data_IF_971424501197
#
_entry.id   IF_971424501197
#
_cell.length_a   1.000
_cell.length_b   1.000
_cell.length_c   1.000
_cell.angle_alpha   90.00
_cell.angle_beta   90.00
_cell.angle_gamma   90.00
#
_symmetry.space_group_name_H-M   'P 1'
#
loop_
_entity.id
_entity.type
_entity.pdbx_description
1 polymer ?
#
# COMPACT_ATOMS: atom_id res chain seq x y z
N UNK A 1 2.08 -12.18 17.41
CA UNK A 1 2.59 -12.96 18.48
C UNK A 1 1.55 -14.28 19.39
N UNK A 2 0.22 -14.28 19.51
CA UNK A 2 -0.03 -15.78 19.19
C UNK A 2 0.46 -16.46 18.43
N UNK A 3 0.75 -16.85 17.33
CA UNK A 3 0.99 -17.56 16.05
C UNK A 3 2.48 -17.86 16.48
N UNK A 4 3.16 -16.84 17.09
CA UNK A 4 4.53 -16.91 17.18
C UNK A 4 5.19 -17.77 18.34
N UNK A 5 3.96 -17.70 19.88
CA UNK A 5 4.80 -18.90 21.10
C UNK A 5 3.75 -20.13 20.71
N UNK A 6 2.95 -20.64 19.81
CA UNK A 6 2.44 -21.84 19.46
C UNK A 6 1.58 -21.67 20.22
N UNK A 7 0.41 -21.13 21.07
CA UNK A 7 -0.03 -21.11 22.39
C UNK A 7 -1.45 -21.82 21.61
N UNK A 8 -2.08 -21.48 20.26
CA UNK A 8 -3.40 -21.71 19.75
C UNK A 8 -3.01 -22.24 18.36
N UNK A 9 -3.53 -23.37 18.16
CA UNK A 9 -3.78 -24.31 17.12
C UNK A 9 -4.06 -22.91 15.80
N UNK A 10 -3.32 -22.85 14.33
CA UNK A 10 -3.80 -21.41 13.48
C UNK A 10 -4.87 -22.18 13.01
N UNK A 11 -5.57 -23.45 13.09
CA UNK A 11 -6.42 -24.02 12.48
C UNK A 11 -7.81 -23.95 13.04
N UNK A 12 -7.55 -23.39 14.54
CA UNK A 12 -8.79 -23.05 15.30
C UNK A 12 -9.80 -21.96 14.64
N UNK A 13 -10.67 -22.65 14.68
CA UNK A 13 -12.32 -21.60 13.79
C UNK A 13 -12.12 -19.81 14.91
N UNK A 14 -12.35 -19.87 16.49
CA UNK A 14 -12.12 -18.79 16.75
C UNK A 14 -10.86 -17.57 16.42
N UNK A 15 -9.55 -18.09 16.87
CA UNK A 15 -8.39 -17.59 16.24
C UNK A 15 -8.57 -16.94 14.51
N UNK A 16 -9.21 -17.73 13.39
CA UNK A 16 -9.23 -17.21 12.40
C UNK A 16 -10.48 -16.02 12.69
N UNK A 17 -11.61 -16.22 12.67
CA UNK A 17 -12.18 -15.32 13.51
C UNK A 17 -11.76 -13.91 13.92
N UNK A 18 -11.09 -13.93 14.86
CA UNK A 18 -10.47 -12.93 15.84
C UNK A 18 -9.47 -11.78 14.61
N UNK A 19 -8.37 -12.98 13.95
CA UNK A 19 -7.48 -12.54 12.87
C UNK A 19 -7.98 -11.77 11.60
N UNK A 20 -9.11 -12.24 11.54
CA UNK A 20 -10.06 -11.62 9.77
C UNK A 20 -10.40 -10.02 11.01
N UNK A 21 -11.39 -10.19 12.30
CA UNK A 21 -11.27 -9.09 12.72
C UNK A 21 -10.44 -7.72 12.59
N UNK A 22 -9.26 -8.62 13.36
CA UNK A 22 -8.06 -7.51 13.58
C UNK A 22 -7.68 -7.14 12.08
N UNK A 23 -7.06 -8.03 11.55
CA UNK A 23 -6.72 -7.40 10.31
C UNK A 23 -7.83 -6.59 8.90
N UNK A 24 -9.34 -6.86 9.04
CA UNK A 24 -10.06 -6.35 8.70
C UNK A 24 -9.80 -4.44 8.46
N UNK A 25 -9.62 -3.98 9.82
CA UNK A 25 -9.38 -2.54 9.86
C UNK A 25 -8.13 -2.29 9.26
N UNK A 26 -7.14 -2.49 9.04
CA UNK A 26 -5.58 -2.47 8.26
C UNK A 26 -6.39 -2.65 6.51
N UNK A 27 -6.72 -3.69 6.29
CA UNK A 27 -7.14 -3.71 4.52
C UNK A 27 -7.63 -1.99 4.83
N UNK A 28 -8.85 -2.07 4.96
CA UNK A 28 -9.67 -1.00 4.76
C UNK A 28 -8.84 0.43 4.67
N UNK A 29 -7.70 0.57 6.17
CA UNK A 29 -6.87 1.97 6.22
C UNK A 29 -6.90 2.45 5.22
N UNK A 30 -6.43 2.06 4.27
CA UNK A 30 -6.26 2.87 2.53
C UNK A 30 -6.92 3.60 2.19
N UNK A 31 -8.17 2.90 2.26
CA UNK A 31 -9.69 2.90 1.48
C UNK A 31 -9.67 4.24 2.05
N UNK A 32 -10.17 4.14 3.84
CA UNK A 32 -10.65 5.37 4.61
C UNK A 32 -9.95 6.63 4.69
N UNK A 33 -8.86 6.90 4.50
CA UNK A 33 -7.58 7.49 4.36
C UNK A 33 -7.85 8.41 2.96
N UNK A 34 -7.88 7.13 2.28
CA UNK A 34 -8.19 7.96 0.76
C UNK A 34 -9.45 8.57 0.62
N UNK A 35 -10.45 8.41 1.28
CA UNK A 35 -11.58 9.15 1.03
C UNK A 35 -11.24 10.43 1.77
N UNK A 36 -10.59 10.12 3.00
CA UNK A 36 -10.84 11.72 4.08
C UNK A 36 -9.65 12.69 3.60
N UNK A 37 -8.29 12.23 3.71
CA UNK A 37 -7.45 12.92 2.69
C UNK A 37 -7.81 13.65 1.42
N UNK A 38 -8.32 12.86 0.45
CA UNK A 38 -9.24 13.43 -1.00
C UNK A 38 -9.98 14.74 -0.45
N UNK A 39 -11.18 14.52 0.48
CA UNK A 39 -11.92 15.67 0.94
C UNK A 39 -10.75 16.96 0.99
N UNK A 40 -9.92 16.43 2.27
CA UNK A 40 -9.00 17.52 2.44
C UNK A 40 -8.53 18.15 1.45
N UNK A 41 -7.75 17.27 0.50
CA UNK A 41 -7.04 17.94 -0.32
C UNK A 41 -7.69 18.58 -1.61
N UNK A 42 -9.59 18.96 -1.39
CA UNK A 42 -10.01 19.30 -2.44
C UNK A 42 -10.50 18.52 -3.85
N UNK A 43 -9.99 17.03 -3.80
CA UNK A 43 -10.47 16.05 -4.91
C UNK A 43 -11.68 15.48 -4.69
N UNK A 44 -12.08 14.62 -5.52
CA UNK A 44 -13.41 13.51 -5.14
C UNK A 44 -13.07 12.59 -4.13
N UNK A 45 -13.78 12.33 -2.64
CA UNK A 45 -13.57 11.63 -1.87
C UNK A 45 -13.60 9.97 -2.59
N UNK A 46 -14.86 10.01 -3.41
CA UNK A 46 -14.66 8.70 -3.81
C UNK A 46 -13.43 8.30 -5.05
N UNK A 47 -13.22 9.23 -5.75
CA UNK A 47 -11.63 8.67 -6.18
C UNK A 47 -10.36 8.65 -5.36
N UNK A 48 -10.25 9.02 -4.27
CA UNK A 48 -9.12 8.74 -3.09
C UNK A 48 -9.65 7.65 -2.60
N UNK A 49 -11.02 7.21 -2.48
CA UNK A 49 -11.03 5.45 -1.87
C UNK A 49 -10.81 4.59 -2.59
N UNK A 50 -11.07 4.76 -3.95
CA UNK A 50 -10.74 4.11 -5.23
C UNK A 50 -9.49 3.75 -5.04
N UNK A 51 -8.71 4.94 -4.98
CA UNK A 51 -6.61 5.32 -4.98
C UNK A 51 -6.29 4.13 -3.98
N UNK A 52 -7.31 4.41 -2.80
CA UNK A 52 -7.06 3.74 -1.26
C UNK A 52 -7.30 1.67 -1.51
N UNK A 53 -8.32 1.72 -2.71
CA UNK A 53 -8.08 0.11 -3.05
C UNK A 53 -7.78 -0.56 -4.01
N UNK A 54 -6.79 0.72 -5.12
CA UNK A 54 -5.90 -0.39 -5.84
C UNK A 54 -4.83 -0.36 -5.11
N UNK A 55 -4.24 0.49 -4.01
CA UNK A 55 -3.28 0.48 -3.32
C UNK A 55 -3.44 -0.86 -1.93
N UNK A 56 -4.47 -1.28 -2.09
CA UNK A 56 -4.80 -2.78 -1.35
C UNK A 56 -5.22 -4.21 -1.84
N UNK A 57 -5.27 -3.40 -3.71
CA UNK A 57 -5.77 -4.79 -4.15
C UNK A 57 -5.26 -6.17 -4.25
N UNK A 58 -6.09 -6.96 -4.18
CA UNK A 58 -5.92 -8.61 -4.07
C UNK A 58 -4.50 -9.61 -4.97
N UNK A 59 -4.55 -8.58 -6.34
CA UNK A 59 -3.65 -9.06 -7.08
C UNK A 59 -1.88 -8.12 -6.05
N UNK A 60 -1.91 -7.47 -5.03
CA UNK A 60 -0.67 -6.97 -4.89
C UNK A 60 -0.60 -7.95 -3.68
N UNK A 61 1.05 -8.55 -3.44
CA UNK A 61 0.87 -9.57 -1.97
C UNK A 61 0.35 -8.67 -1.56
N UNK A 62 -0.01 -9.05 -0.27
CA UNK A 62 -0.30 -8.42 0.88
C UNK A 62 0.52 -8.04 1.83
N UNK A 63 0.44 -7.12 2.66
CA UNK A 63 1.92 -6.44 3.43
C UNK A 63 2.25 -7.83 4.56
N UNK A 64 1.15 -8.36 5.02
CA UNK A 64 2.09 -9.41 5.72
C UNK A 64 2.48 -10.69 5.51
N UNK A 65 2.21 -10.90 4.54
CA UNK A 65 2.58 -11.53 3.39
C UNK A 65 4.03 -11.85 2.62
N UNK A 66 4.98 -10.44 2.42
CA UNK A 66 6.07 -9.66 1.82
C UNK A 66 7.11 -10.45 2.43
N UNK A 67 7.10 -11.01 3.76
CA UNK A 67 8.35 -11.77 3.90
C UNK A 67 8.97 -12.91 3.34
N UNK A 68 7.25 -13.58 2.98
CA UNK A 68 7.56 -15.24 2.59
C UNK A 68 7.80 -14.93 0.89
N UNK A 69 8.04 -13.82 0.49
CA UNK A 69 8.65 -13.38 -1.01
C UNK A 69 7.38 -12.37 -1.52
N UNK A 70 7.61 -11.69 -2.71
CA UNK A 70 6.95 -10.93 -3.27
C UNK A 70 7.20 -11.12 -5.01
N UNK A 71 6.03 -10.90 -5.40
CA UNK A 71 6.15 -10.74 -7.07
C UNK A 71 6.62 -9.54 -7.48
N UNK A 72 7.83 -9.52 -8.75
CA UNK A 72 7.91 -8.23 -9.09
C UNK A 72 7.76 -8.30 -10.20
N UNK A 73 7.19 -7.02 -10.88
CA UNK A 73 6.29 -6.53 -12.42
C UNK A 73 7.88 -5.67 -12.96
N UNK A 74 8.06 -6.51 -14.14
CA UNK A 74 9.17 -5.81 -14.87
C UNK A 74 8.02 -4.41 -15.68
N UNK A 75 8.24 -3.60 -15.70
CA UNK A 75 7.74 -2.39 -16.08
C UNK A 75 8.88 -1.11 -16.70
N UNK A 76 8.67 -1.26 -18.43
CA UNK A 76 9.71 -0.83 -18.83
C UNK A 76 11.46 -0.89 -18.42
N UNK A 77 11.77 -1.62 -18.07
CA UNK A 77 12.58 -2.22 -17.55
C UNK A 77 12.88 -2.03 -16.04
N UNK A 78 12.41 -1.61 -14.98
CA UNK A 78 12.27 -1.11 -13.66
C UNK A 78 11.38 -2.76 -13.03
N UNK A 79 11.91 -3.47 -12.03
CA UNK A 79 11.44 -4.10 -11.46
C UNK A 79 10.65 -3.39 -10.43
N UNK A 80 8.97 -3.36 -10.20
CA UNK A 80 8.42 -2.52 -9.63
C UNK A 80 7.81 -3.90 -8.44
N UNK A 81 7.81 -3.89 -7.11
CA UNK A 81 7.45 -4.43 -6.44
C UNK A 81 5.90 -4.41 -6.14
N UNK A 82 4.94 -5.47 -6.49
CA UNK A 82 3.72 -5.65 -5.71
C UNK A 82 3.21 -6.17 -5.06
N UNK A 83 3.81 -5.03 -4.13
CA UNK A 83 3.29 -5.00 -2.44
C UNK A 83 2.10 -4.33 -2.35
N UNK A 84 1.16 -4.91 -1.52
CA UNK A 84 0.38 -4.36 -0.62
C UNK A 84 0.18 -3.25 0.16
N UNK A 85 -0.17 -1.97 0.38
CA UNK A 85 -0.26 -1.17 1.52
C UNK A 85 -1.34 -1.07 2.21
N UNK A 86 -1.51 -2.38 2.82
CA UNK A 86 -2.32 -2.81 3.69
C UNK A 86 -1.55 -1.91 4.95
N UNK A 87 -2.65 -1.17 6.22
CA UNK A 87 -1.99 -0.65 7.14
C UNK A 87 -1.13 0.66 6.97
N UNK A 88 -0.66 0.96 5.73
CA UNK A 88 0.39 2.18 5.67
C UNK A 88 -0.58 3.06 5.39
N UNK A 89 -0.26 4.75 5.98
CA UNK A 89 -1.24 6.00 5.51
C UNK A 89 -0.08 7.00 5.02
N UNK A 90 1.12 6.55 4.79
CA UNK A 90 2.20 8.17 4.28
C UNK A 90 1.74 7.43 3.00
N UNK A 91 2.09 6.70 2.36
CA UNK A 91 2.10 6.31 0.74
C UNK A 91 0.47 6.75 -0.17
N UNK A 92 -0.33 6.65 0.39
CA UNK A 92 -1.78 6.95 0.53
C UNK A 92 -2.26 8.46 0.38
N UNK A 93 -1.90 9.31 1.50
CA UNK A 93 -1.49 10.57 1.48
C UNK A 93 -1.18 11.27 0.35
N UNK A 94 0.10 10.71 0.25
CA UNK A 94 1.22 10.82 -0.93
C UNK A 94 -0.03 10.92 -2.80
N UNK A 95 -0.50 9.60 -2.70
CA UNK A 95 -0.76 9.64 -4.10
C UNK A 95 -1.92 10.30 -4.09
N UNK A 96 -3.01 10.34 -2.94
CA UNK A 96 -4.07 11.21 -3.17
C UNK A 96 -4.07 12.41 -3.04
N UNK A 97 -3.26 12.46 -2.80
CA UNK A 97 -2.31 14.17 -2.80
C UNK A 97 -1.96 14.55 -3.98
N UNK A 98 -1.28 13.61 -4.97
CA UNK A 98 -1.19 13.56 -6.20
C UNK A 98 -2.32 13.52 -6.97
N UNK A 99 -2.99 12.59 -7.08
CA UNK A 99 -4.45 12.23 -7.95
C UNK A 99 -5.52 13.66 -7.47
N UNK A 100 -5.28 14.44 -6.42
CA UNK A 100 -6.15 15.59 -6.20
C UNK A 100 -5.63 16.93 -6.97
N UNK A 101 -4.35 16.42 -7.46
CA UNK A 101 -4.27 17.59 -8.34
C UNK A 101 -4.21 17.58 -9.96
N UNK A 102 -4.00 15.62 -9.96
CA UNK A 102 -4.16 15.59 -11.36
C UNK A 102 -5.67 15.70 -11.68
N UNK A 103 -6.85 15.35 -11.39
CA UNK A 103 -8.29 15.32 -11.06
C UNK A 103 -8.89 16.69 -11.37
N UNK A 104 -7.78 18.00 -10.61
CA UNK A 104 -8.43 19.42 -11.16
C UNK A 104 -7.78 20.28 -12.38
N UNK A 105 -6.55 19.42 -12.48
CA UNK A 105 -5.78 19.84 -13.89
C UNK A 105 -6.80 19.34 -15.00
N UNK A 106 -7.16 17.60 -14.93
CA UNK A 106 -8.35 16.95 -16.27
C UNK A 106 -9.10 17.56 -16.20
N UNK A 107 -10.49 18.46 -15.14
CA UNK A 107 -11.32 18.95 -14.83
C UNK A 107 -11.13 20.17 -16.19
N UNK A 108 -9.85 20.68 -16.10
CA UNK A 108 -9.92 22.47 -16.83
C UNK A 108 -9.50 22.01 -18.41
N UNK A 109 -9.40 20.57 -18.72
CA UNK A 109 -9.20 20.26 -20.03
C UNK A 109 -10.10 19.25 -20.39
N UNK A 110 -10.94 19.07 -19.87
CA UNK A 110 -11.89 18.26 -20.58
C UNK A 110 -13.38 18.86 -20.80
N UNK A 111 -13.64 18.76 -21.96
CA UNK A 111 -15.43 19.44 -22.18
C UNK A 111 -16.15 19.40 -20.73
N UNK A 112 -17.41 19.86 -20.41
CA UNK A 112 -18.22 19.55 -19.71
C UNK A 112 -19.23 18.02 -19.93
N UNK A 113 -19.37 18.14 -21.36
CA UNK A 113 -19.91 16.61 -22.10
C UNK A 113 -19.56 15.74 -21.46
N UNK A 114 -17.99 15.61 -21.07
CA UNK A 114 -17.44 13.99 -20.87
C UNK A 114 -16.74 14.49 -19.78
N UNK A 115 -16.68 15.44 -18.72
CA UNK A 115 -16.31 15.53 -17.46
C UNK A 115 -16.66 14.46 -16.35
N UNK A 116 -17.81 13.94 -16.72
CA UNK A 116 -18.73 13.00 -16.16
C UNK A 116 -17.91 11.37 -15.28
N UNK A 117 -17.12 11.38 -16.94
CA UNK A 117 -16.90 9.99 -17.49
C UNK A 117 -15.06 10.03 -17.65
N UNK A 118 -14.81 10.90 -18.10
CA UNK A 118 -13.25 10.74 -18.80
C UNK A 118 -12.33 11.27 -17.13
N UNK A 119 -13.01 12.35 -16.70
CA UNK A 119 -11.93 12.57 -15.40
C UNK A 119 -12.05 11.98 -14.81
N UNK A 120 -13.01 11.15 -13.88
CA UNK A 120 -12.59 10.21 -13.03
C UNK A 120 -11.92 8.83 -13.26
N UNK A 121 -12.30 8.34 -14.62
CA UNK A 121 -11.66 7.15 -15.45
C UNK A 121 -9.85 7.73 -15.39
N UNK A 122 -9.90 8.95 -15.99
CA UNK A 122 -8.11 9.59 -16.34
C UNK A 122 -7.44 9.31 -15.10
N UNK A 123 -8.08 10.00 -14.35
CA UNK A 123 -7.52 10.62 -12.84
C UNK A 123 -7.26 9.48 -12.02
N UNK A 124 -8.12 8.32 -11.87
CA UNK A 124 -7.63 6.91 -11.34
C UNK A 124 -6.77 6.04 -12.06
N UNK A 125 -6.80 6.42 -13.40
CA UNK A 125 -5.46 5.42 -13.97
C UNK A 125 -4.20 6.35 -14.25
N UNK A 126 -4.34 7.31 -14.30
CA UNK A 126 -2.88 8.17 -14.22
C UNK A 126 -2.42 8.25 -12.83
N UNK A 127 -3.11 8.45 -12.05
CA UNK A 127 -2.74 8.32 -10.14
C UNK A 127 -2.08 7.17 -10.12
N UNK A 128 -3.11 6.02 -10.10
CA UNK A 128 -3.05 4.82 -9.67
C UNK A 128 -1.65 3.95 -10.27
N UNK A 129 -1.26 4.33 -11.50
CA UNK A 129 -0.14 3.85 -12.51
C UNK A 129 0.94 4.95 -11.62
N UNK A 130 1.05 5.92 -11.56
CA UNK A 130 1.96 6.95 -10.78
C UNK A 130 2.11 6.13 -9.32
N UNK A 131 1.18 6.06 -8.37
CA UNK A 131 1.05 5.68 -7.60
C UNK A 131 2.40 4.36 -7.31
N UNK A 132 1.57 3.23 -8.21
CA UNK A 132 2.32 1.76 -8.17
C UNK A 132 3.60 1.74 -8.29
N UNK A 133 3.73 2.68 -9.34
CA UNK A 133 5.58 3.46 -10.04
C UNK A 133 6.29 3.88 -8.92
N UNK A 134 5.86 5.19 -8.13
CA UNK A 134 6.49 5.59 -7.18
C UNK A 134 6.93 4.65 -5.83
N UNK A 135 6.04 4.13 -5.69
CA UNK A 135 5.67 3.57 -3.82
C UNK A 135 6.02 2.22 -4.15
N UNK A 136 6.33 0.98 -5.73
CA UNK A 136 7.11 -0.08 -5.81
C UNK A 136 8.56 0.43 -5.43
N UNK A 137 9.00 0.72 -6.18
CA UNK A 137 10.77 1.29 -6.01
C UNK A 137 11.14 1.58 -4.29
N UNK A 138 10.25 2.84 -3.48
CA UNK A 138 9.83 3.37 -1.97
C UNK A 138 10.42 1.78 -0.95
N UNK A 139 9.12 0.84 -1.89
CA UNK A 139 8.43 -0.74 -0.76
C UNK A 139 10.23 -1.31 -1.17
N UNK A 140 11.01 -1.07 -2.30
CA UNK A 140 12.36 -1.93 -2.24
C UNK A 140 13.32 -0.70 -1.25
N UNK A 141 13.71 0.29 -1.80
CA UNK A 141 14.63 1.01 -0.82
C UNK A 141 14.09 0.48 0.81
N UNK A 142 12.87 0.64 1.38
CA UNK A 142 12.79 0.31 2.55
C UNK A 142 12.78 -1.26 2.85
N UNK A 143 12.85 -1.81 2.21
CA UNK A 143 13.12 -3.30 2.36
C UNK A 143 14.44 -3.46 2.22
N UNK A 144 14.95 -3.01 1.57
CA UNK A 144 16.60 -2.42 1.32
C UNK A 144 17.58 -1.91 2.84
N UNK A 145 16.71 -0.63 3.17
CA UNK A 145 17.33 -0.20 4.54
C UNK A 145 16.82 -1.04 5.45
N UNK A 146 15.98 -1.88 5.94
CA UNK A 146 15.67 -2.81 6.84
C UNK A 146 16.65 -3.45 6.61
N UNK A 147 17.06 -4.40 5.75
CA UNK A 147 17.87 -5.75 5.45
C UNK A 147 19.63 -5.29 5.82
N UNK A 148 19.76 -3.54 5.67
CA UNK A 148 20.93 -3.29 5.94
C UNK A 148 21.18 -2.75 7.39
N UNK A 149 20.23 -1.97 8.47
CA UNK A 149 19.81 -2.04 9.17
C UNK A 149 20.35 -3.52 10.28
N UNK A 150 19.78 -4.90 9.87
CA UNK A 150 19.43 -6.25 10.49
C UNK A 150 21.17 -5.88 10.17
N UNK A 151 21.60 -6.40 9.31
CA UNK A 151 23.07 -6.75 8.92
C UNK A 151 23.77 -6.25 9.59
N UNK A 152 23.66 -5.03 9.24
CA UNK A 152 24.72 -3.85 10.57
C UNK A 152 24.42 -4.65 11.87
N UNK A 153 23.56 -4.63 12.76
CA UNK A 153 22.94 -4.71 13.99
C UNK A 153 23.70 -6.51 14.60
N UNK A 154 23.48 -7.17 13.48
CA UNK A 154 24.01 -8.33 13.64
C UNK A 154 24.79 -8.81 13.47
N UNK A 155 25.90 -7.85 12.63
CA UNK A 155 27.13 -7.96 12.55
C UNK A 155 28.31 -7.03 13.81
N UNK A 156 27.65 -5.96 14.43
CA UNK A 156 28.50 -5.08 15.07
C UNK A 156 27.24 -5.81 16.77
N UNK A 157 27.01 -6.42 17.21
CA UNK A 157 26.01 -6.61 18.08
C UNK A 157 26.06 -8.46 17.98
N UNK A 158 26.76 -8.82 16.91
CA UNK A 158 26.76 -10.51 16.88
C UNK A 158 27.38 -11.35 18.03
N UNK A 159 28.71 -10.22 18.99
CA UNK A 159 28.73 -11.01 19.97
C UNK A 159 28.03 -11.29 21.24
N UNK A 160 26.81 -10.71 21.40
CA UNK A 160 25.64 -10.79 22.06
C UNK A 160 24.70 -11.94 21.44
N UNK A 161 24.24 -12.08 20.38
CA UNK A 161 23.45 -12.56 20.07
C UNK A 161 23.95 -14.41 19.56
N UNK A 162 25.28 -14.44 19.32
CA UNK A 162 26.07 -15.65 19.53
C UNK A 162 26.46 -16.87 20.47
N UNK A 163 26.05 -16.27 21.62
CA UNK A 163 26.03 -16.91 23.01
C UNK A 163 24.77 -16.77 23.65
N UNK A 164 23.67 -17.26 23.03
CA UNK A 164 22.21 -17.95 24.06
C UNK A 164 21.66 -18.63 22.69
#
# INVERSE_FOLDING_TARGET
MVKTYGWVDPNNAIYIMLDMCSSAAFIILPILIGFTAAREFGGNPYLGATLGGILTHPALTNAWGVAAGFHTMNFFGLEIAMIGYQGTVFPVLLAVWFMSIVEKQLRRVIPDALDLILTPFLTVIISGFIALLIIGPAGRALGDGISFVLSTLISHAGWLAGLA
#
